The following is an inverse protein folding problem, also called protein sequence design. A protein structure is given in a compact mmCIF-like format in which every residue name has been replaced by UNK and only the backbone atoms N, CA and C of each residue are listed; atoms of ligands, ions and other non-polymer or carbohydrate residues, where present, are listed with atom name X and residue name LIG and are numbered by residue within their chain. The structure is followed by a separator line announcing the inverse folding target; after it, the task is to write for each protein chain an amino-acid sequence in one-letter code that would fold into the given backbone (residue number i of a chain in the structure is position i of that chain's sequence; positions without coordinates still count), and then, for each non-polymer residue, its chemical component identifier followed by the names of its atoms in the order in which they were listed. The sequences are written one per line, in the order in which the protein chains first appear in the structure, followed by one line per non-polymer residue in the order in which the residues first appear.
data_IF_630285343708
#
_entry.id   IF_630285343708
#
_cell.length_a   1.000
_cell.length_b   1.000
_cell.length_c   1.000
_cell.angle_alpha   90.00
_cell.angle_beta   90.00
_cell.angle_gamma   90.00
#
_symmetry.space_group_name_H-M   'P 1'
#
loop_
_entity.id
_entity.type
_entity.pdbx_description
1 polymer ?
#
# COMPACT_ATOMS: atom_id res chain seq x y z
N UNK A 1 11.60 -10.44 1.68
CA UNK A 1 10.12 -10.84 2.10
C UNK A 1 9.74 -9.37 1.23
N UNK A 2 8.77 -10.34 0.89
CA UNK A 2 7.29 -10.34 -0.93
C UNK A 2 5.79 -9.68 0.53
N UNK A 3 6.10 -8.30 0.24
CA UNK A 3 5.15 -7.67 0.96
C UNK A 3 4.09 -6.60 -0.35
N UNK A 4 3.10 -7.23 0.02
CA UNK A 4 1.63 -6.66 -1.64
C UNK A 4 1.23 -5.66 -0.55
N UNK A 5 1.49 -4.24 -0.45
CA UNK A 5 0.67 -3.41 0.43
C UNK A 5 -0.18 -2.65 -0.60
N UNK A 6 -1.53 -2.62 0.06
CA UNK A 6 -2.66 -1.83 -0.93
C UNK A 6 -3.07 -0.60 -0.02
N UNK A 7 -3.57 0.45 -1.07
CA UNK A 7 -4.31 1.45 -0.20
C UNK A 7 -5.82 1.75 -1.27
N UNK A 8 -6.78 1.03 -0.49
CA UNK A 8 -8.15 1.00 -0.46
C UNK A 8 -8.98 2.19 -1.37
N UNK A 9 -8.80 2.31 -2.56
CA UNK A 9 -10.43 3.43 -2.95
C UNK A 9 -11.79 3.40 -2.17
N UNK A 10 -12.62 4.51 -2.68
CA UNK A 10 -13.77 4.77 -2.65
C UNK A 10 -14.32 3.69 -3.36
N UNK A 11 -15.64 3.20 -3.09
CA UNK A 11 -16.33 2.01 -4.10
C UNK A 11 -17.62 3.12 -4.70
N UNK A 12 -17.61 4.39 -4.35
CA UNK A 12 -18.20 5.69 -4.95
C UNK A 12 -17.86 6.38 -6.20
N UNK A 13 -16.34 6.96 -5.73
CA UNK A 13 -15.96 8.47 -6.36
C UNK A 13 -15.12 7.43 -7.37
N UNK A 14 -15.56 7.80 -8.99
CA UNK A 14 -14.79 6.78 -10.36
C UNK A 14 -13.64 7.51 -10.13
N UNK A 15 -13.32 9.04 -9.82
CA UNK A 15 -11.64 9.52 -10.37
C UNK A 15 -10.73 8.77 -8.88
N UNK A 16 -11.03 7.57 -8.34
CA UNK A 16 -10.43 7.82 -7.25
C UNK A 16 -9.97 5.69 -7.45
N UNK A 17 -8.32 5.65 -7.15
CA UNK A 17 -7.83 4.62 -7.52
C UNK A 17 -7.28 4.05 -6.45
N UNK A 18 -7.58 2.38 -6.65
CA UNK A 18 -6.49 1.49 -5.18
C UNK A 18 -5.29 1.72 -6.20
N UNK A 19 -4.31 1.84 -5.13
CA UNK A 19 -3.12 1.63 -5.63
C UNK A 19 -2.36 0.49 -4.50
N UNK A 20 -1.19 -0.21 -5.25
CA UNK A 20 -1.26 -1.77 -4.65
C UNK A 20 0.49 -1.67 -5.25
N UNK A 21 1.49 -2.32 -4.09
CA UNK A 21 2.69 -2.34 -4.38
C UNK A 21 2.69 -3.81 -4.31
N UNK A 22 3.78 -4.15 -4.91
CA UNK A 22 4.37 -5.63 -3.92
C UNK A 22 6.28 -4.95 -4.06
N UNK A 23 6.15 -5.31 -2.78
CA UNK A 23 7.77 -4.89 -2.36
C UNK A 23 7.84 -5.93 -2.32
N UNK A 24 9.72 -6.40 -2.61
CA UNK A 24 10.52 -7.46 -1.96
C UNK A 24 11.91 -6.73 -1.14
N UNK A 25 11.71 -6.57 0.25
CA UNK A 25 12.19 -5.90 1.03
C UNK A 25 12.11 -4.77 0.68
N UNK A 26 13.01 -3.46 0.24
CA UNK A 26 12.92 -2.31 0.26
C UNK A 26 12.74 -1.75 -1.21
N UNK A 27 12.80 -3.03 -2.17
CA UNK A 27 13.03 -2.99 -3.89
C UNK A 27 11.34 -2.81 -4.13
N UNK A 28 11.03 -2.33 -5.08
CA UNK A 28 9.46 -2.29 -6.15
C UNK A 28 10.17 -3.59 -7.25
N UNK A 29 8.56 -4.73 -6.36
CA UNK A 29 8.86 -5.67 -8.08
C UNK A 29 7.94 -5.03 -8.64
N UNK A 30 6.73 -4.46 -8.58
CA UNK A 30 5.67 -4.27 -9.63
C UNK A 30 4.57 -3.54 -8.65
N UNK A 31 3.90 -3.20 -9.35
CA UNK A 31 2.87 -1.67 -8.42
C UNK A 31 1.65 -1.64 -9.83
N UNK A 32 0.31 -1.62 -8.74
CA UNK A 32 -0.90 -1.44 -9.77
C UNK A 32 -1.69 0.07 -9.66
N UNK A 33 -2.25 0.34 -10.36
CA UNK A 33 -3.02 1.63 -10.21
C UNK A 33 -4.57 0.80 -10.73
N UNK A 34 -5.37 0.46 -10.14
CA UNK A 34 -6.91 0.12 -10.14
C UNK A 34 -7.91 0.35 -10.13
N UNK A 35 -8.74 0.92 -11.05
CA UNK A 35 -10.10 1.61 -10.72
C UNK A 35 -10.59 1.75 -9.41
N UNK A 36 -11.81 2.53 -9.12
CA UNK A 36 -12.12 2.88 -7.92
C UNK A 36 -13.38 1.66 -7.71
N UNK A 37 -13.31 1.45 -6.58
CA UNK A 37 -14.19 0.33 -5.52
C UNK A 37 -14.00 -1.40 -5.94
N UNK A 38 -14.67 -1.83 -5.58
CA UNK A 38 -14.24 -3.83 -4.87
C UNK A 38 -14.54 -4.36 -6.04
N UNK A 39 -15.43 -3.90 -7.22
CA UNK A 39 -15.61 -4.73 -8.69
C UNK A 39 -14.36 -4.69 -9.26
N UNK A 40 -13.49 -3.68 -9.47
CA UNK A 40 -12.42 -3.34 -10.11
C UNK A 40 -11.36 -4.42 -9.47
N UNK A 41 -10.77 -4.19 -8.52
CA UNK A 41 -9.91 -5.21 -7.63
C UNK A 41 -10.00 -6.35 -7.41
N UNK A 42 -11.82 -6.99 -7.28
CA UNK A 42 -11.92 -8.52 -7.55
C UNK A 42 -11.47 -8.54 -8.80
N UNK A 43 -11.93 -7.61 -9.93
CA UNK A 43 -11.30 -8.56 -11.49
C UNK A 43 -9.74 -8.26 -11.79
N UNK A 44 -9.21 -7.27 -10.79
CA UNK A 44 -7.61 -7.34 -10.87
C UNK A 44 -7.05 -8.52 -10.24
N UNK A 45 -7.81 -8.81 -8.93
CA UNK A 45 -7.43 -10.01 -7.90
C UNK A 45 -7.64 -11.44 -9.18
N UNK A 46 -8.44 -11.42 -10.17
CA UNK A 46 -8.63 -12.33 -10.75
C UNK A 46 -7.57 -12.81 -11.69
N UNK A 47 -7.16 -11.28 -12.06
CA UNK A 47 -6.44 -11.46 -13.32
C UNK A 47 -4.88 -12.04 -13.09
N UNK A 48 -4.47 -10.71 -12.06
CA UNK A 48 -3.55 -10.32 -11.75
C UNK A 48 -2.80 -11.18 -10.10
N UNK A 49 -3.73 -10.60 -9.56
CA UNK A 49 -3.35 -10.61 -7.45
C UNK A 49 -3.13 -12.11 -6.85
N UNK A 50 -4.04 -13.01 -7.55
CA UNK A 50 -4.49 -14.30 -7.07
C UNK A 50 -2.79 -15.34 -7.72
N UNK A 51 -2.31 -14.81 -8.52
CA UNK A 51 -1.16 -15.59 -8.99
C UNK A 51 0.05 -14.93 -8.09
N UNK A 52 -0.15 -14.00 -7.35
CA UNK A 52 1.13 -12.93 -6.46
C UNK A 52 1.64 -13.97 -5.99
N UNK A 53 3.39 -14.15 -5.84
CA UNK A 53 3.90 -15.08 -4.33
C UNK A 53 3.77 -14.06 -3.33
N UNK A 54 3.31 -13.93 -2.11
CA UNK A 54 3.53 -12.82 -1.14
C UNK A 54 3.61 -13.45 -0.18
N UNK A 55 4.64 -12.93 0.81
CA UNK A 55 4.50 -13.51 2.26
C UNK A 55 3.74 -12.99 3.02
N UNK A 56 3.32 -11.59 2.98
CA UNK A 56 1.82 -10.72 3.27
C UNK A 56 1.38 -9.90 2.80
N UNK A 57 0.16 -8.93 2.71
CA UNK A 57 -0.64 -8.63 2.68
C UNK A 57 -1.09 -7.88 3.78
N UNK A 58 -0.58 -6.44 3.39
CA UNK A 58 -0.88 -4.80 4.00
C UNK A 58 -1.93 -4.22 3.55
N UNK A 59 -2.97 -3.82 4.01
CA UNK A 59 -3.77 -3.07 3.61
C UNK A 59 -4.27 -1.81 4.70
N UNK A 60 -4.34 -0.50 3.91
CA UNK A 60 -4.84 0.45 4.80
C UNK A 60 -6.21 0.32 5.90
N UNK A 61 -6.11 0.50 6.85
CA UNK A 61 -7.25 0.91 7.62
C UNK A 61 -8.25 1.71 7.67
N UNK A 62 -9.17 2.00 7.15
CA UNK A 62 -10.29 2.94 7.25
C UNK A 62 -10.78 2.99 8.80
N UNK A 63 -11.39 4.26 9.22
CA UNK A 63 -11.72 4.57 10.15
C UNK A 63 -12.99 5.30 9.80
N UNK A 64 -14.45 4.69 9.99
CA UNK A 64 -15.50 5.12 10.10
C UNK A 64 -15.82 6.43 10.97
N UNK A 65 -15.90 7.42 10.54
CA UNK A 65 -16.53 8.59 11.76
C UNK A 65 -17.72 8.76 11.58
N UNK A 66 -18.36 8.56 12.52
CA UNK A 66 -20.22 8.19 12.79
C UNK A 66 -20.65 9.51 12.37
N UNK A 67 -19.76 10.49 12.95
CA UNK A 67 -20.61 12.09 12.91
C UNK A 67 -20.78 12.81 11.84
N UNK A 68 -20.35 12.07 10.80
CA UNK A 68 -19.72 12.83 9.16
C UNK A 68 -20.46 12.33 8.20
N UNK A 69 -21.90 12.52 8.11
CA UNK A 69 -22.51 11.98 6.48
C UNK A 69 -22.44 12.71 5.95
N UNK A 70 -21.17 13.36 5.61
CA UNK A 70 -20.53 14.21 4.26
C UNK A 70 -19.37 13.49 3.82
N UNK A 71 -18.67 12.31 4.71
CA UNK A 71 -17.49 11.81 4.08
C UNK A 71 -18.28 10.28 3.62
N UNK A 72 -17.73 10.31 2.78
CA UNK A 72 -17.70 9.04 1.72
C UNK A 72 -17.03 7.96 2.66
N UNK A 73 -18.04 6.53 3.12
CA UNK A 73 -17.37 5.69 3.86
C UNK A 73 -17.62 4.11 3.12
N UNK A 74 -17.48 4.34 2.03
CA UNK A 74 -17.67 3.32 0.81
C UNK A 74 -16.07 2.72 0.57
N UNK A 75 -15.36 3.50 1.03
CA UNK A 75 -14.02 2.23 0.89
C UNK A 75 -14.11 1.21 2.42
N UNK A 76 -14.61 1.33 3.08
CA UNK A 76 -15.01 -0.06 3.55
C UNK A 76 -15.31 -1.34 3.02
N UNK A 77 -16.69 -1.08 2.27
CA UNK A 77 -16.81 -1.56 1.22
C UNK A 77 -15.39 -2.54 0.06
N UNK A 78 -14.68 -1.60 -0.22
CA UNK A 78 -13.77 -1.95 -0.77
C UNK A 78 -12.77 -3.04 0.14
N UNK A 79 -12.27 -2.76 0.87
CA UNK A 79 -11.76 -3.40 2.13
C UNK A 79 -12.71 -4.76 2.27
N UNK A 80 -13.93 -4.81 2.64
CA UNK A 80 -14.19 -6.33 2.59
C UNK A 80 -14.03 -7.14 1.48
N UNK A 81 -13.94 -6.13 0.21
CA UNK A 81 -13.72 -7.21 -1.11
C UNK A 81 -12.53 -7.67 -1.16
N UNK A 82 -11.63 -6.98 -0.58
CA UNK A 82 -9.88 -7.45 -0.15
C UNK A 82 -9.68 -8.32 0.87
N UNK A 83 -10.38 -8.52 1.92
CA UNK A 83 -10.62 -9.34 2.77
C UNK A 83 -10.85 -10.75 1.90
N UNK A 84 -12.04 -10.76 1.25
CA UNK A 84 -12.19 -11.76 1.30
C UNK A 84 -11.45 -12.79 -0.07
N UNK A 85 -10.66 -11.86 -0.80
CA UNK A 85 -9.33 -12.64 -1.68
C UNK A 85 -7.95 -12.67 -0.83
N UNK A 86 -8.00 -12.08 -0.13
CA UNK A 86 -6.48 -12.13 1.11
C UNK A 86 -6.90 -12.24 2.43
N UNK A 87 -7.77 -13.27 2.31
CA UNK A 87 -8.07 -13.77 4.35
C UNK A 87 -7.25 -13.17 5.44
N UNK A 88 -5.88 -13.51 5.34
CA UNK A 88 -4.78 -13.38 6.38
C UNK A 88 -3.71 -11.51 6.51
N UNK A 89 -5.12 -10.93 5.37
CA UNK A 89 -4.25 -9.82 5.57
C UNK A 89 -4.21 -8.97 6.94
N UNK A 90 -3.46 -7.59 6.77
CA UNK A 90 -2.78 -7.13 8.05
C UNK A 90 -3.41 -5.86 7.42
N UNK A 91 -4.64 -5.45 8.32
CA UNK A 91 -5.26 -4.23 8.70
C UNK A 91 -4.08 -2.66 9.33
N UNK A 92 -3.64 -2.33 8.56
CA UNK A 92 -2.51 -1.04 9.46
C UNK A 92 -3.17 0.37 9.37
N UNK A 93 -3.21 1.09 10.38
CA UNK A 93 -3.52 2.03 10.35
C UNK A 93 -2.16 3.17 10.17
N UNK A 94 -2.44 4.22 9.53
CA UNK A 94 -1.47 5.05 8.75
C UNK A 94 -0.65 6.22 9.43
N UNK A 95 -1.48 5.92 10.59
CA UNK A 95 -1.10 7.46 11.69
C UNK A 95 0.88 7.08 12.47
N UNK A 96 1.03 8.47 11.78
CA UNK A 96 2.73 8.40 12.24
C UNK A 96 3.43 7.93 10.71
N UNK A 97 3.23 7.10 10.02
CA UNK A 97 3.82 6.60 8.41
C UNK A 97 4.83 7.34 8.11
N UNK A 98 4.12 8.89 7.78
CA UNK A 98 5.38 9.90 7.45
C UNK A 98 6.46 10.33 8.34
N UNK A 99 6.59 10.06 8.96
CA UNK A 99 7.45 10.60 10.32
C UNK A 99 8.64 9.28 10.27
N UNK A 100 7.66 7.66 10.21
CA UNK A 100 8.47 6.46 10.34
C UNK A 100 9.45 6.30 8.73
N UNK A 101 8.46 6.53 7.96
CA UNK A 101 8.84 6.53 6.03
C UNK A 101 9.07 8.25 5.82
N UNK A 102 9.83 8.84 6.19
CA UNK A 102 9.82 10.31 5.41
C UNK A 102 10.05 10.01 3.49
N UNK A 103 9.73 11.39 3.32
CA UNK A 103 9.40 11.38 1.36
C UNK A 103 11.22 11.67 1.15
N UNK A 104 12.25 11.90 2.16
CA UNK A 104 13.62 11.49 1.29
C UNK A 104 13.84 10.17 1.54
N UNK A 105 13.75 9.32 2.35
CA UNK A 105 13.46 7.95 2.32
C UNK A 105 13.27 7.10 0.99
N UNK A 106 11.56 7.25 0.87
CA UNK A 106 11.49 7.29 -0.56
C UNK A 106 11.67 7.51 -1.40
N UNK A 107 12.15 8.74 -1.98
CA UNK A 107 12.75 9.07 -2.75
C UNK A 107 14.36 8.44 -3.25
N UNK A 108 15.19 7.75 -2.08
CA UNK A 108 16.48 6.88 -1.86
C UNK A 108 15.79 5.75 -2.07
N UNK A 109 14.84 5.32 -1.98
CA UNK A 109 14.41 4.12 -2.33
C UNK A 109 13.93 3.84 -3.72
N UNK A 110 13.62 4.84 -4.36
CA UNK A 110 13.01 4.42 -5.71
C UNK A 110 11.34 4.70 -5.70
N UNK A 111 10.81 4.40 -4.48
CA UNK A 111 9.30 5.31 -4.32
C UNK A 111 8.74 5.80 -4.28
N UNK A 112 9.38 7.19 -4.84
CA UNK A 112 8.61 8.00 -4.69
C UNK A 112 7.70 8.67 -6.24
N UNK A 113 8.42 8.29 -7.07
CA UNK A 113 7.68 8.61 -8.36
C UNK A 113 7.27 7.48 -9.06
N UNK A 114 5.77 7.34 -9.56
CA UNK A 114 5.27 6.15 -9.76
C UNK A 114 4.36 7.04 -11.01
N UNK A 115 3.70 5.79 -12.30
CA UNK A 115 2.61 6.43 -13.11
C UNK A 115 1.44 6.99 -12.77
N UNK A 116 1.36 8.01 -13.44
CA UNK A 116 0.23 8.91 -12.72
C UNK A 116 -1.19 8.27 -12.47
N UNK A 117 -1.33 8.49 -11.09
CA UNK A 117 -2.93 8.28 -9.83
C UNK A 117 -3.03 8.64 -9.56
N UNK A 118 -4.71 9.09 -9.16
CA UNK A 118 -5.49 10.55 -8.62
C UNK A 118 -4.99 10.63 -7.72
N UNK A 119 -4.35 10.53 -6.49
CA UNK A 119 -3.71 10.91 -4.86
C UNK A 119 -2.49 10.19 -4.52
N UNK A 120 -1.48 9.56 -5.68
CA UNK A 120 -0.65 9.26 -5.56
C UNK A 120 -1.03 7.84 -4.40
N UNK A 121 -1.88 7.13 -4.76
CA UNK A 121 -2.41 6.09 -4.11
C UNK A 121 -1.12 4.50 -3.61
N UNK A 122 -0.38 4.52 -4.89
CA UNK A 122 0.73 3.53 -5.11
C UNK A 122 1.88 4.32 -4.15
N UNK A 123 2.32 5.01 -3.57
CA UNK A 123 3.20 6.25 -2.85
C UNK A 123 2.54 5.49 -1.32
N UNK A 124 1.45 6.12 -1.47
CA UNK A 124 0.92 5.76 -0.27
C UNK A 124 1.18 4.39 0.75
N UNK A 125 0.55 3.43 -0.89
CA UNK A 125 0.91 2.15 -0.48
C UNK A 125 1.91 1.70 -0.21
N UNK A 126 3.03 2.16 -0.86
CA UNK A 126 4.33 1.81 -0.83
C UNK A 126 4.68 2.73 0.60
N UNK A 127 4.47 3.50 0.75
CA UNK A 127 4.99 3.58 2.52
C UNK A 127 3.95 3.06 3.45
N UNK A 128 3.33 2.59 3.17
CA UNK A 128 2.51 1.72 4.34
C UNK A 128 3.00 0.47 4.27
N UNK A 129 3.57 0.05 3.41
CA UNK A 129 4.09 -1.46 3.60
C UNK A 129 5.46 -1.43 4.12
N UNK A 130 6.29 -0.69 3.98
CA UNK A 130 7.55 -0.43 4.40
C UNK A 130 7.20 -0.13 6.15
N UNK A 131 6.32 1.47 6.34
CA UNK A 131 6.04 1.25 7.58
C UNK A 131 5.74 0.32 8.60
N UNK A 132 4.68 -0.35 7.75
CA UNK A 132 4.20 -2.46 8.54
C UNK A 132 5.57 -2.65 8.67
N UNK A 133 6.52 -2.79 7.91
CA UNK A 133 7.86 -4.01 8.21
C UNK A 133 8.78 -3.15 9.22
N UNK A 134 8.62 -1.93 9.12
CA UNK A 134 9.49 -1.14 10.32
C UNK A 134 8.98 -1.54 11.99
N UNK A 135 7.35 -1.24 11.91
CA UNK A 135 6.82 -1.09 13.23
C UNK A 135 6.89 -2.74 13.80
N UNK A 136 7.02 -3.76 12.69
CA UNK A 136 6.99 -5.38 13.13
C UNK A 136 8.71 -5.93 13.18
N UNK A 137 9.90 -4.92 13.39
CA UNK A 137 11.15 -5.57 13.31
C UNK A 137 10.94 -6.59 12.12
N UNK A 138 10.43 -5.88 10.92
CA UNK A 138 11.29 -7.36 10.26
C UNK A 138 12.75 -7.17 9.40
N UNK A 139 13.76 -7.51 10.06
CA UNK A 139 15.04 -7.51 9.78
C UNK A 139 15.50 -7.57 8.74
N UNK A 140 15.51 -8.10 7.28
CA UNK A 140 15.64 -8.56 6.23
C UNK A 140 14.80 -6.93 5.56
N UNK A 141 14.11 -6.25 5.74
CA UNK A 141 13.59 -5.47 5.62
C UNK A 141 13.77 -3.90 5.78
N UNK A 142 14.34 -3.77 7.01
CA UNK A 142 15.62 -2.48 7.64
C UNK A 142 16.54 -2.86 7.64
N UNK A 143 17.44 -4.39 7.08
CA UNK A 143 18.04 -4.28 6.53
C UNK A 143 18.82 -3.37 5.25
N UNK A 144 17.64 -3.52 4.44
CA UNK A 144 18.07 -3.45 2.75
C UNK A 144 17.59 -2.19 2.44
N UNK A 145 16.64 -1.49 3.61
CA UNK A 145 16.28 -0.09 3.69
C UNK A 145 17.80 0.67 3.85
N UNK A 146 18.35 0.04 5.09
CA UNK A 146 19.33 0.69 5.45
C UNK A 146 21.06 0.65 4.46
N UNK A 147 20.69 -0.18 3.90
CA UNK A 147 21.85 -0.67 3.00
C UNK A 147 21.54 0.59 1.42
N UNK A 148 20.53 0.41 1.05
CA UNK A 148 20.67 1.44 -0.27
C UNK A 148 20.28 2.43 0.33
N UNK A 149 19.86 3.47 1.73
CA UNK A 149 19.77 4.86 2.08
C UNK A 149 21.55 4.81 2.56
N UNK A 150 22.07 4.37 2.89
CA UNK A 150 23.66 4.54 2.90
C UNK A 150 24.71 4.78 1.08
N UNK A 151 23.98 3.56 0.56
CA UNK A 151 25.01 3.32 -0.81
C UNK A 151 24.26 5.14 -1.35
N UNK A 152 23.07 5.28 -1.08
CA UNK A 152 22.48 6.85 -2.28
C UNK A 152 22.86 7.96 -1.46
N UNK A 153 23.27 7.95 -0.29
CA UNK A 153 23.65 8.90 0.32
C UNK A 153 25.39 9.32 0.99
N UNK A 154 26.14 8.44 0.45
CA UNK A 154 27.54 8.70 0.18
C UNK A 154 27.96 8.74 -1.18
N UNK A 155 27.28 9.21 -2.57
CA UNK A 155 27.10 9.78 -3.57
C UNK A 155 26.43 10.78 -3.79
#
# INVERSE_FOLDING_TARGET
MKILSIDPSSNRIESSTTGIVLLDNARLVDYWVVPFGAQNFKTWFKEIGRTLEVDTVVVEKFEVRDNDYSRDNSVVETIEAIELCYPDLILQRNAGYQADIPNDLLKALGLWTFDKSHHQDVRAAARLGLFWAIRNDIEEVIKDIGRIATEKMAG
#
